data_IF_595285615886
#
_entry.id   IF_595285615886
#
_cell.length_a   1.000
_cell.length_b   1.000
_cell.length_c   1.000
_cell.angle_alpha   90.00
_cell.angle_beta   90.00
_cell.angle_gamma   90.00
#
_symmetry.space_group_name_H-M   'P 1'
#
loop_
_entity.id
_entity.type
_entity.pdbx_description
1 polymer ?
#
# COMPACT_ATOMS: atom_id res chain seq x y z
N UNK A 1 -8.14 -20.03 10.72
CA UNK A 1 -8.33 -20.06 9.76
C UNK A 1 -6.84 -19.93 9.15
N UNK A 2 -6.07 -21.00 8.06
CA UNK A 2 -4.69 -20.81 7.41
C UNK A 2 -4.98 -19.93 6.62
N UNK A 3 -4.49 -19.12 5.96
CA UNK A 3 -4.10 -17.62 5.28
C UNK A 3 -3.92 -19.06 4.03
N UNK A 4 -4.24 -18.38 2.68
CA UNK A 4 -4.37 -18.78 1.37
C UNK A 4 -3.23 -18.86 0.75
N UNK A 5 -2.51 -20.21 0.31
CA UNK A 5 -1.05 -19.76 -0.41
C UNK A 5 -1.14 -18.92 -1.45
N UNK A 6 -0.14 -18.20 -1.17
CA UNK A 6 0.37 -17.31 -2.60
C UNK A 6 0.96 -18.24 -3.37
N UNK A 7 0.14 -18.64 -4.84
CA UNK A 7 0.44 -19.69 -5.49
C UNK A 7 0.39 -18.55 -7.25
N UNK A 8 0.27 -17.68 -7.24
CA UNK A 8 0.41 -16.77 -9.02
C UNK A 8 1.17 -15.49 -8.44
N UNK A 9 2.40 -15.65 -8.76
CA UNK A 9 3.42 -14.03 -9.18
C UNK A 9 3.06 -12.89 -9.80
N UNK A 10 2.24 -13.14 -10.74
CA UNK A 10 2.08 -11.78 -11.78
C UNK A 10 0.28 -11.47 -11.76
N UNK A 11 -0.19 -12.39 -11.04
CA UNK A 11 -1.60 -12.22 -11.30
C UNK A 11 -2.06 -10.33 -11.10
N UNK A 12 -2.28 -9.55 -12.28
CA UNK A 12 -2.72 -8.19 -11.76
C UNK A 12 -4.41 -8.47 -11.06
N UNK A 13 -4.31 -7.96 -9.82
CA UNK A 13 -5.34 -7.77 -9.14
C UNK A 13 -6.50 -7.47 -9.79
N UNK A 14 -8.05 -7.68 -9.76
CA UNK A 14 -8.77 -8.03 -10.55
C UNK A 14 -10.08 -6.51 -9.24
N UNK A 15 -9.26 -6.60 -8.19
CA UNK A 15 -10.08 -5.81 -7.03
C UNK A 15 -8.90 -5.80 -5.54
N UNK A 16 -9.24 -4.47 -5.11
CA UNK A 16 -8.49 -4.42 -4.11
C UNK A 16 -9.65 -3.81 -2.68
N UNK A 17 -9.24 -4.21 -2.09
CA UNK A 17 -10.17 -3.78 -0.56
C UNK A 17 -8.83 -3.30 0.70
N UNK A 18 -9.03 -2.53 1.46
CA UNK A 18 -8.86 -2.67 2.10
C UNK A 18 -9.36 -2.68 3.95
N UNK A 19 -8.62 -3.60 4.31
CA UNK A 19 -8.86 -4.45 5.47
C UNK A 19 -8.35 -3.69 6.65
N UNK A 20 -8.98 -2.99 7.66
CA UNK A 20 -8.32 -2.91 9.14
C UNK A 20 -8.76 -3.99 10.15
N UNK A 21 -7.52 -4.66 10.47
CA UNK A 21 -7.65 -5.57 11.68
C UNK A 21 -7.41 -4.48 13.07
N UNK A 22 -8.31 -5.13 13.46
CA UNK A 22 -8.15 -3.90 15.00
C UNK A 22 -7.53 -5.01 15.73
N UNK A 23 -6.02 -4.64 16.20
CA UNK A 23 -5.51 -5.65 16.97
C UNK A 23 -5.93 -6.28 17.94
N UNK A 24 -7.46 -5.71 19.07
CA UNK A 24 -7.64 -6.31 19.82
C UNK A 24 -9.35 -7.24 19.93
N UNK A 25 -9.16 -7.22 18.41
CA UNK A 25 -10.53 -9.01 18.32
C UNK A 25 -11.81 -8.18 18.58
N UNK A 26 -12.15 -6.83 18.98
CA UNK A 26 -13.34 -6.67 19.44
C UNK A 26 -14.10 -5.72 17.87
N UNK A 27 -15.21 -6.11 17.32
CA UNK A 27 -15.83 -5.59 16.24
C UNK A 27 -14.93 -5.34 14.74
N UNK A 28 -15.78 -6.13 13.94
CA UNK A 28 -15.45 -5.41 12.59
C UNK A 28 -16.16 -4.74 12.07
N UNK A 29 -15.34 -3.46 12.50
CA UNK A 29 -16.07 -1.84 11.53
C UNK A 29 -16.49 -2.26 10.33
N UNK A 30 -17.83 -1.38 9.72
CA UNK A 30 -18.11 -1.56 8.07
C UNK A 30 -16.28 -1.88 7.38
N UNK A 31 -16.18 -2.79 6.67
CA UNK A 31 -15.17 -3.21 5.92
C UNK A 31 -15.54 -2.45 4.36
N UNK A 32 -14.66 -1.49 4.35
CA UNK A 32 -14.41 -0.68 3.03
C UNK A 32 -15.10 -1.76 1.80
N UNK A 33 -15.72 -0.97 0.94
CA UNK A 33 -16.44 -1.66 -0.34
C UNK A 33 -15.34 -2.58 -1.18
N UNK A 34 -15.41 -3.37 -1.82
CA UNK A 34 -14.23 -3.82 -2.89
C UNK A 34 -14.45 -2.83 -4.34
N UNK A 35 -12.81 -2.07 -4.52
CA UNK A 35 -12.97 -1.73 -5.97
C UNK A 35 -12.75 -2.67 -7.35
N UNK A 36 -13.38 -2.70 -8.27
CA UNK A 36 -13.60 -3.33 -9.11
C UNK A 36 -13.17 -2.88 -10.18
N UNK A 37 -12.34 -3.38 -11.25
CA UNK A 37 -11.79 -3.41 -12.36
C UNK A 37 -10.67 -2.09 -11.99
N UNK A 38 -9.63 -2.73 -11.35
CA UNK A 38 -8.56 -1.92 -10.94
C UNK A 38 -7.22 -2.14 -11.77
N UNK A 39 -6.86 -0.98 -12.54
CA UNK A 39 -5.61 -1.50 -13.25
C UNK A 39 -4.36 -1.04 -12.41
N UNK A 40 -3.61 -2.11 -12.45
CA UNK A 40 -2.70 -2.42 -11.26
C UNK A 40 -0.90 -1.83 -12.37
N UNK A 41 -0.22 -1.23 -11.76
CA UNK A 41 0.82 -0.93 -12.57
C UNK A 41 2.37 -1.54 -11.58
N UNK A 42 3.11 -1.82 -12.04
CA UNK A 42 4.29 -2.47 -11.20
C UNK A 42 5.50 -1.93 -10.97
N UNK A 43 6.16 -1.72 -9.63
CA UNK A 43 6.79 -0.85 -8.97
C UNK A 43 7.55 -1.58 -8.13
N UNK A 44 8.90 -1.32 -7.92
CA UNK A 44 9.43 -1.80 -6.67
C UNK A 44 10.62 -0.69 -6.24
N UNK A 45 10.41 -1.24 -4.58
CA UNK A 45 11.70 -0.54 -3.97
C UNK A 45 13.08 -0.54 -4.45
N UNK A 46 13.74 0.87 -4.61
CA UNK A 46 15.09 1.19 -5.16
C UNK A 46 15.15 0.98 -7.00
N UNK A 47 13.99 0.86 -7.21
CA UNK A 47 13.90 1.18 -9.02
C UNK A 47 14.35 2.18 -8.72
N UNK A 48 15.29 2.35 -10.47
CA UNK A 48 15.87 3.80 -10.59
C UNK A 48 14.83 4.74 -11.71
N UNK A 49 14.65 5.88 -11.51
CA UNK A 49 14.16 6.62 -12.46
C UNK A 49 13.81 6.00 -14.00
N UNK A 50 13.11 5.91 -14.97
CA UNK A 50 12.72 5.42 -16.52
C UNK A 50 12.00 6.52 -17.30
N UNK A 51 12.51 6.98 -18.43
CA UNK A 51 11.51 8.31 -19.21
C UNK A 51 10.21 7.86 -19.00
N UNK A 52 9.29 6.87 -18.49
CA UNK A 52 7.97 6.69 -18.11
C UNK A 52 7.85 6.83 -17.05
N UNK A 53 9.09 6.78 -15.79
CA UNK A 53 8.41 6.49 -14.34
C UNK A 53 9.76 7.48 -14.31
N UNK A 54 10.16 9.04 -13.33
CA UNK A 54 10.98 9.69 -13.37
C UNK A 54 10.78 9.70 -11.87
N UNK A 55 10.03 9.17 -11.47
CA UNK A 55 10.55 9.22 -9.65
C UNK A 55 11.15 7.97 -9.14
N UNK A 56 12.60 7.88 -8.55
CA UNK A 56 12.96 7.06 -8.06
C UNK A 56 12.59 6.24 -6.71
N UNK A 57 12.55 5.47 -6.89
CA UNK A 57 11.74 4.48 -5.46
C UNK A 57 12.90 4.27 -4.28
N UNK A 58 13.80 4.91 -4.00
CA UNK A 58 15.11 4.76 -3.31
C UNK A 58 14.48 5.21 -1.73
N UNK A 59 13.17 5.88 -2.00
CA UNK A 59 12.48 6.54 -0.96
C UNK A 59 10.83 6.54 -1.17
N UNK A 60 10.07 5.89 -0.02
CA UNK A 60 8.42 5.96 -0.14
C UNK A 60 7.64 7.65 -0.11
N UNK A 61 6.69 8.26 0.01
CA UNK A 61 5.97 9.42 0.29
C UNK A 61 6.09 9.36 2.18
N UNK A 62 6.42 8.47 2.95
CA UNK A 62 6.64 8.28 4.46
C UNK A 62 7.76 7.55 4.88
N UNK A 63 9.04 7.15 4.03
CA UNK A 63 10.01 6.85 4.53
C UNK A 63 10.91 6.94 3.28
N UNK A 64 11.74 8.30 3.75
CA UNK A 64 12.91 8.92 3.33
C UNK A 64 13.98 7.95 3.33
N UNK A 65 14.32 6.77 3.48
CA UNK A 65 15.25 5.69 3.59
C UNK A 65 14.77 4.10 3.30
N UNK A 66 13.59 4.07 2.35
CA UNK A 66 12.72 3.24 2.04
C UNK A 66 13.68 2.21 2.09
N UNK A 67 14.36 2.46 0.85
CA UNK A 67 15.39 0.98 0.58
C UNK A 67 15.89 0.42 0.88
N UNK A 68 17.02 1.76 2.23
CA UNK A 68 17.90 1.06 3.43
C UNK A 68 17.09 0.48 4.39
N UNK A 69 16.09 1.13 4.57
CA UNK A 69 14.97 0.24 5.80
C UNK A 69 14.23 -0.99 5.49
N UNK A 70 14.16 -1.66 3.86
CA UNK A 70 13.96 -2.67 3.06
C UNK A 70 14.66 -3.54 3.19
N UNK A 71 16.23 -3.07 3.22
CA UNK A 71 17.60 -3.72 3.53
C UNK A 71 18.25 -4.19 2.10
N UNK A 72 17.41 -3.41 0.82
CA UNK A 72 18.35 -3.68 -0.13
C UNK A 72 17.76 -2.99 -1.55
N UNK A 73 17.88 -3.29 -2.52
CA UNK A 73 17.34 -3.11 -3.89
C UNK A 73 16.64 -4.25 -4.25
N UNK A 74 15.09 -3.97 -4.24
CA UNK A 74 13.86 -4.91 -4.62
C UNK A 74 14.08 -5.12 -6.08
N UNK A 75 13.81 -6.38 -6.77
CA UNK A 75 13.45 -6.90 -8.68
C UNK A 75 12.50 -7.30 -8.24
N UNK A 76 12.10 -6.81 -9.53
CA UNK A 76 10.61 -7.34 -10.38
C UNK A 76 10.67 -9.10 -10.14
N UNK A 77 12.23 -9.88 -10.82
CA UNK A 77 12.24 -11.15 -10.43
C UNK A 77 12.84 -11.57 -9.46
N UNK A 78 11.95 -11.82 -8.37
CA UNK A 78 12.34 -12.30 -7.16
C UNK A 78 12.43 -13.89 -7.77
N UNK A 79 12.73 -14.40 -7.12
CA UNK A 79 13.19 -16.30 -7.14
C UNK A 79 12.66 -16.49 -5.77
N UNK A 80 12.38 -15.98 -4.68
CA UNK A 80 12.02 -16.96 -3.75
C UNK A 80 10.84 -16.29 -2.69
N UNK A 81 9.87 -17.38 -3.49
CA UNK A 81 8.29 -16.95 -3.22
C UNK A 81 8.14 -15.34 -2.92
N UNK A 82 8.17 -14.82 -4.00
CA UNK A 82 8.13 -13.36 -4.01
C UNK A 82 8.81 -12.59 -3.26
N UNK A 83 10.04 -12.96 -2.47
CA UNK A 83 11.05 -12.15 -1.83
C UNK A 83 12.17 -11.62 -2.47
N UNK A 84 12.98 -11.08 -2.28
CA UNK A 84 14.68 -10.34 -2.83
C UNK A 84 15.06 -11.80 -3.32
N UNK A 85 15.71 -12.00 -3.86
CA UNK A 85 16.83 -13.07 -4.59
C UNK A 85 17.95 -13.32 -3.37
N UNK A 86 18.45 -12.05 -3.95
CA UNK A 86 20.00 -11.33 -3.15
C UNK A 86 20.05 -11.20 -1.00
N UNK A 87 18.72 -11.15 -0.63
CA UNK A 87 18.61 -10.67 0.70
C UNK A 87 17.63 -10.78 1.70
N UNK A 88 17.23 -10.79 2.98
CA UNK A 88 15.86 -11.17 3.66
C UNK A 88 15.73 -9.58 3.81
N UNK A 89 14.55 -9.27 3.27
CA UNK A 89 13.75 -7.89 3.89
C UNK A 89 14.00 -8.00 5.29
N UNK A 90 13.56 -6.61 5.44
CA UNK A 90 13.67 -6.36 7.02
C UNK A 90 12.01 -5.85 7.13
N UNK A 91 11.47 -5.28 5.74
CA UNK A 91 10.38 -4.92 5.84
C UNK A 91 9.36 -5.86 5.43
N UNK A 92 8.22 -6.04 5.00
CA UNK A 92 7.18 -6.86 4.26
C UNK A 92 7.34 -6.66 2.95
N UNK A 93 8.36 -7.45 2.54
CA UNK A 93 8.23 -7.90 1.07
C UNK A 93 6.85 -7.52 0.29
N UNK A 94 5.93 -7.82 0.37
CA UNK A 94 4.67 -7.38 0.19
C UNK A 94 4.08 -6.21 0.19
N UNK A 95 3.92 -4.85 -0.63
CA UNK A 95 4.21 -4.08 -0.52
C UNK A 95 3.29 -3.35 -1.96
N UNK A 96 2.11 -1.95 -1.30
CA UNK A 96 1.53 -0.90 -2.62
C UNK A 96 1.54 0.28 -2.42
N UNK A 97 1.13 0.86 -3.16
CA UNK A 97 0.95 2.38 -3.32
C UNK A 97 -0.46 2.29 -3.73
N UNK A 98 -1.02 3.57 -3.17
CA UNK A 98 -2.70 4.15 -3.24
C UNK A 98 -2.40 5.52 -3.78
N UNK A 99 -3.45 5.85 -4.29
CA UNK A 99 -3.35 7.54 -4.73
C UNK A 99 -3.39 8.32 -3.84
N UNK A 100 -2.92 8.01 -2.58
CA UNK A 100 -3.83 9.19 -1.51
C UNK A 100 -2.77 8.85 -0.36
N UNK A 101 -2.68 10.29 -0.09
CA UNK A 101 -1.35 10.58 0.75
C UNK A 101 -2.10 11.58 2.11
N UNK A 102 -2.25 11.14 3.14
CA UNK A 102 -2.96 11.61 4.13
C UNK A 102 -2.43 12.91 4.84
N UNK A 103 -1.28 13.06 4.68
CA UNK A 103 -0.12 14.06 4.88
C UNK A 103 0.18 14.56 3.71
N UNK A 104 0.09 15.99 3.77
CA UNK A 104 0.16 17.15 2.95
C UNK A 104 1.25 17.46 3.18
N UNK A 105 1.94 18.32 1.99
CA UNK A 105 2.97 19.18 2.00
C UNK A 105 3.41 20.07 3.25
N UNK A 106 4.06 19.78 4.19
CA UNK A 106 4.35 20.85 5.37
C UNK A 106 4.24 19.82 6.50
N UNK A 107 3.94 18.40 6.33
CA UNK A 107 3.97 17.41 7.38
C UNK A 107 2.18 17.72 8.27
N UNK A 108 1.38 18.38 7.89
CA UNK A 108 0.19 18.17 7.99
C UNK A 108 -0.66 17.57 7.80
N UNK A 109 -1.87 16.89 8.47
CA UNK A 109 -2.75 15.83 7.95
C UNK A 109 -3.96 16.92 6.88
N UNK A 110 -4.35 16.19 6.00
CA UNK A 110 -4.99 16.87 4.82
C UNK A 110 -6.49 16.91 5.54
N UNK A 111 -7.23 18.43 5.03
CA UNK A 111 -8.42 18.38 6.43
C UNK A 111 -9.49 17.15 5.87
N UNK A 112 -9.44 16.61 4.80
CA UNK A 112 -10.44 15.70 4.95
C UNK A 112 -9.98 14.44 5.60
N UNK A 113 -8.87 14.24 5.92
CA UNK A 113 -8.21 13.06 6.22
C UNK A 113 -9.24 12.21 7.65
N UNK A 114 -9.41 13.11 8.63
CA UNK A 114 -10.41 12.81 9.63
C UNK A 114 -11.74 12.11 9.77
N UNK A 115 -11.51 13.11 8.55
CA UNK A 115 -13.66 12.53 8.35
C UNK A 115 -13.70 11.15 7.30
N UNK A 116 -12.61 11.07 6.05
CA UNK A 116 -12.49 9.96 5.02
C UNK A 116 -11.91 9.04 5.99
N UNK A 117 -10.90 9.01 6.61
CA UNK A 117 -10.63 7.93 6.76
C UNK A 117 -10.74 6.87 8.08
N UNK A 118 -11.61 5.65 8.13
CA UNK A 118 -12.33 5.43 9.01
C UNK A 118 -11.61 4.87 10.62
N UNK A 119 -10.24 4.85 10.33
CA UNK A 119 -9.52 4.40 11.96
C UNK A 119 -8.54 5.85 12.19
N UNK A 120 -8.72 6.60 11.67
CA UNK A 120 -7.74 8.05 11.33
C UNK A 120 -7.87 8.53 12.98
N UNK A 121 -8.79 8.50 14.02
CA UNK A 121 -8.44 9.27 15.22
C UNK A 121 -7.72 7.91 16.25
N UNK A 122 -7.80 6.68 15.84
CA UNK A 122 -7.47 5.58 16.33
C UNK A 122 -5.89 5.26 16.22
N UNK A 123 -5.07 5.65 15.01
CA UNK A 123 -4.09 5.62 14.21
C UNK A 123 -3.14 7.22 14.60
N UNK A 124 -4.21 7.86 14.74
CA UNK A 124 -2.96 9.28 15.03
C UNK A 124 -2.05 9.64 15.79
N UNK A 125 -0.77 10.07 15.87
CA UNK A 125 0.03 9.69 16.53
C UNK A 125 0.59 11.26 16.61
N UNK A 126 -0.38 12.21 15.95
CA UNK A 126 0.75 13.78 15.66
C UNK A 126 0.66 14.08 13.92
N UNK A 127 0.58 15.27 13.74
CA UNK A 127 1.45 15.59 12.51
C UNK A 127 2.62 15.44 12.01
N UNK A 128 2.82 15.22 10.61
CA UNK A 128 4.17 14.04 9.92
C UNK A 128 3.90 12.49 9.85
N UNK A 129 2.91 11.95 10.99
CA UNK A 129 2.71 10.67 10.73
C UNK A 129 1.59 10.05 10.39
N UNK A 130 1.71 9.28 9.14
CA UNK A 130 0.80 8.88 8.22
C UNK A 130 -0.04 7.53 9.23
N UNK A 131 -1.55 8.17 8.77
CA UNK A 131 -2.31 7.22 9.50
C UNK A 131 -2.86 5.93 8.61
N UNK A 132 -2.18 5.92 7.31
CA UNK A 132 -2.30 5.04 6.42
C UNK A 132 -1.58 4.01 5.97
N UNK A 133 0.08 4.50 6.46
CA UNK A 133 1.11 3.66 6.14
C UNK A 133 1.42 2.62 7.18
N UNK A 134 1.55 1.42 6.02
CA UNK A 134 1.61 0.06 6.76
C UNK A 134 0.43 -0.68 7.03
N UNK A 135 -0.87 -0.08 6.64
CA UNK A 135 -2.08 -0.79 6.84
C UNK A 135 -2.04 -2.04 5.72
N UNK A 136 -2.97 -3.20 6.09
CA UNK A 136 -3.17 -3.95 5.33
C UNK A 136 -4.40 -4.09 4.23
N UNK A 137 -4.07 -4.03 3.42
CA UNK A 137 -4.78 -4.36 1.91
C UNK A 137 -5.41 -5.40 1.41
N UNK A 138 -6.01 -5.91 1.07
CA UNK A 138 -6.87 -7.26 0.70
C UNK A 138 -6.71 -7.02 -1.24
N UNK A 139 -6.19 -8.19 -1.74
CA UNK A 139 -5.93 -7.70 -2.78
C UNK A 139 -6.51 -9.01 -3.88
N UNK A 140 -7.95 -8.80 -4.73
CA UNK A 140 -8.32 -10.11 -4.73
C UNK A 140 -7.79 -10.25 -6.23
N UNK A 141 -7.62 -11.77 -7.07
CA UNK A 141 -7.45 -12.09 -8.43
C UNK A 141 -7.79 -13.29 -8.49
N UNK A 142 -8.26 -13.56 -9.47
CA UNK A 142 -8.88 -14.90 -9.89
C UNK A 142 -9.36 -15.74 -8.95
N UNK A 143 -10.02 -15.36 -7.66
CA UNK A 143 -10.70 -16.24 -6.43
C UNK A 143 -9.57 -16.58 -5.95
N UNK A 144 -8.87 -16.14 -5.98
CA UNK A 144 -7.59 -15.97 -5.07
C UNK A 144 -7.54 -14.58 -4.58
N UNK A 145 -7.14 -14.17 -3.20
CA UNK A 145 -6.77 -13.12 -1.88
C UNK A 145 -5.47 -13.33 -1.49
N UNK A 146 -4.71 -12.13 -1.63
CA UNK A 146 -3.32 -11.87 -0.92
C UNK A 146 -3.50 -10.75 -0.18
N UNK A 147 -2.48 -10.21 0.34
CA UNK A 147 -2.47 -9.13 1.12
C UNK A 147 -1.22 -8.56 1.15
N UNK A 148 -1.60 -7.59 1.21
CA UNK A 148 0.25 -6.46 1.31
C UNK A 148 -0.25 -5.32 2.50
N UNK A 149 1.05 -4.55 2.65
CA UNK A 149 0.70 -3.37 3.25
C UNK A 149 0.90 -1.91 2.23
N UNK A 150 0.52 -1.09 2.98
CA UNK A 150 0.13 0.14 1.84
C UNK A 150 1.42 1.05 2.67
N UNK A 151 2.59 1.11 1.65
CA UNK A 151 3.91 1.37 1.75
C UNK A 151 4.24 2.56 1.07
N UNK A 152 3.43 2.59 0.05
CA UNK A 152 3.77 3.97 -0.61
C UNK A 152 2.21 4.74 -1.57
N UNK A 153 2.74 6.41 -1.84
CA UNK A 153 1.65 6.99 -2.35
C UNK A 153 1.95 6.82 -3.85
N UNK A 154 0.78 6.25 -4.60
CA UNK A 154 0.87 6.40 -6.37
C UNK A 154 -0.20 5.78 -6.80
N UNK A 155 0.07 5.19 -8.30
CA UNK A 155 0.23 6.30 -8.99
C UNK A 155 -0.44 7.45 -9.27
N UNK A 156 0.29 8.31 -10.01
CA UNK A 156 0.12 9.39 -10.71
C UNK A 156 -0.67 10.38 -9.76
N UNK A 157 -1.31 10.24 -8.91
CA UNK A 157 -2.32 11.43 -8.02
C UNK A 157 -1.73 11.09 -6.53
N UNK A 158 -1.73 11.58 -5.70
CA UNK A 158 -1.54 11.98 -4.45
C UNK A 158 -2.87 11.86 -3.46
N UNK A 159 -3.42 12.55 -3.56
CA UNK A 159 -4.65 13.12 -3.22
C UNK A 159 -6.42 12.61 -3.29
N UNK A 160 -6.06 11.63 -4.27
CA UNK A 160 -7.41 10.69 -4.36
C UNK A 160 -8.56 10.08 -3.57
N UNK A 161 -8.84 10.49 -2.55
CA UNK A 161 -9.23 10.00 -1.31
C UNK A 161 -10.74 9.35 -2.21
N UNK A 162 -11.37 9.95 -2.62
CA UNK A 162 -12.53 9.50 -3.40
C UNK A 162 -12.68 8.25 -3.99
N UNK A 163 -11.26 7.98 -4.58
CA UNK A 163 -10.97 6.57 -5.09
C UNK A 163 -10.86 5.62 -4.03
N UNK A 164 -9.78 5.99 -2.81
CA UNK A 164 -9.62 5.15 -1.84
C UNK A 164 -10.44 4.76 -1.03
N UNK A 165 -11.00 5.70 -0.57
CA UNK A 165 -12.42 5.55 0.43
C UNK A 165 -13.67 6.13 0.16
N UNK A 166 -13.72 6.30 -1.02
CA UNK A 166 -15.40 6.66 -1.14
C UNK A 166 -15.60 5.52 -2.63
N UNK A 167 -16.30 6.39 -3.20
CA UNK A 167 -17.01 5.52 -4.71
C UNK A 167 -16.63 5.66 -6.13
N UNK A 168 -15.32 6.15 -6.22
CA UNK A 168 -14.72 6.90 -7.60
C UNK A 168 -14.21 5.57 -8.09
N UNK A 169 -14.53 5.56 -9.32
CA UNK A 169 -13.84 4.56 -10.34
C UNK A 169 -12.40 5.19 -11.17
N UNK A 170 -11.59 3.84 -11.13
CA UNK A 170 -10.47 4.11 -11.29
C UNK A 170 -9.99 5.32 -12.54
#
# INVERSE_FOLDING_TARGET
>A
EALPSLSDPYGVPAAARVVVENSRGEGVREALSWKRNVVATVFWVGEQPTENNPTPNNKSAWDQNWQANFGGYDHPDRRNGFRPADFTPQLNPFYIALPYNDVAKGGVHRPEASEVIPWFWEAYRGDGISVCKGRWVAIHHEGRVCYAQWEDVGPFEVDHWQYVFGTDAP
#
